data_IF_144842172823
#
_entry.id   IF_144842172823
#
_cell.length_a   1.000
_cell.length_b   1.000
_cell.length_c   1.000
_cell.angle_alpha   90.00
_cell.angle_beta   90.00
_cell.angle_gamma   90.00
#
_symmetry.space_group_name_H-M   'P 1'
#
loop_
_entity.id
_entity.type
_entity.pdbx_description
1 polymer ?
#
# COMPACT_ATOMS: atom_id res chain seq x y z
N UNK A 1 5.36 -16.90 -12.51
CA UNK A 1 6.55 -16.55 -10.87
C UNK A 1 5.54 -15.81 -9.54
N UNK A 2 5.13 -16.46 -8.34
CA UNK A 2 4.33 -15.11 -7.92
C UNK A 2 5.24 -15.55 -6.21
N UNK A 3 5.56 -13.89 -6.17
CA UNK A 3 5.76 -13.52 -4.92
C UNK A 3 5.27 -13.68 -4.01
N UNK A 4 5.32 -14.39 -2.61
CA UNK A 4 4.69 -14.91 -1.78
C UNK A 4 5.00 -13.99 -0.88
N UNK A 5 4.08 -13.66 0.14
CA UNK A 5 4.09 -12.52 1.66
C UNK A 5 5.22 -13.46 2.51
N UNK A 6 6.01 -12.19 2.68
CA UNK A 6 7.45 -13.03 3.35
C UNK A 6 6.98 -13.12 5.04
N UNK A 7 7.47 -13.89 5.66
CA UNK A 7 6.99 -15.28 7.21
C UNK A 7 7.03 -13.65 8.04
N UNK A 8 7.86 -12.44 8.32
CA UNK A 8 7.51 -11.54 8.24
C UNK A 8 6.34 -10.80 9.01
N UNK A 9 6.07 -10.75 7.51
CA UNK A 9 3.69 -10.60 6.88
C UNK A 9 3.42 -11.19 8.13
N UNK A 10 3.80 -12.63 7.83
CA UNK A 10 2.82 -13.36 8.50
C UNK A 10 2.87 -13.77 10.24
N UNK A 11 4.00 -13.64 10.72
CA UNK A 11 3.97 -13.08 12.11
C UNK A 11 3.06 -12.07 13.07
N UNK A 12 2.75 -11.31 11.64
CA UNK A 12 1.72 -9.96 12.35
C UNK A 12 0.16 -10.54 12.75
N UNK A 13 -0.43 -9.45 13.86
CA UNK A 13 -1.73 -9.45 13.90
C UNK A 13 -2.23 -8.74 13.46
N UNK A 14 -2.54 -8.81 11.98
CA UNK A 14 -3.28 -7.83 11.04
C UNK A 14 -3.62 -8.57 9.98
N UNK A 15 -4.94 -7.80 9.54
CA UNK A 15 -6.11 -8.70 8.68
C UNK A 15 -5.13 -8.49 7.29
N UNK A 16 -5.48 -9.86 6.75
CA UNK A 16 -4.61 -10.18 5.52
C UNK A 16 -5.79 -10.12 4.66
N UNK A 17 -5.84 -9.83 3.28
CA UNK A 17 -6.45 -10.07 2.18
C UNK A 17 -6.13 -11.39 1.74
N UNK A 18 -7.45 -11.94 0.90
CA UNK A 18 -7.15 -13.23 -0.01
C UNK A 18 -5.69 -13.80 -0.26
N UNK A 19 -4.88 -12.89 -0.96
CA UNK A 19 -3.27 -13.17 -1.51
C UNK A 19 -2.56 -13.28 -0.46
N UNK A 20 -2.91 -13.37 0.94
CA UNK A 20 -1.77 -13.14 2.36
C UNK A 20 -1.04 -12.14 2.20
N UNK A 21 -1.31 -11.02 1.47
CA UNK A 21 -1.00 -9.39 1.72
C UNK A 21 -1.73 -8.90 3.17
N UNK A 22 -1.28 -7.28 3.34
CA UNK A 22 -1.97 -6.57 4.57
C UNK A 22 -2.83 -5.91 3.68
N UNK A 23 -4.26 -5.94 4.70
CA UNK A 23 -5.32 -5.29 3.79
C UNK A 23 -5.33 -4.10 4.32
N UNK A 24 -5.05 -3.16 3.56
CA UNK A 24 -4.92 -1.68 3.34
C UNK A 24 -6.51 -0.73 3.14
N UNK A 25 -6.67 0.00 3.41
CA UNK A 25 -7.66 1.58 3.31
C UNK A 25 -7.11 2.79 2.28
N UNK A 26 -7.97 3.58 1.52
CA UNK A 26 -7.78 4.27 0.90
C UNK A 26 -6.45 5.80 0.96
N UNK A 27 -6.20 5.31 2.01
CA UNK A 27 -4.94 6.02 2.64
C UNK A 27 -3.59 5.59 2.64
N UNK A 28 -3.63 3.91 2.77
CA UNK A 28 -2.78 2.51 3.35
C UNK A 28 -1.95 2.67 4.28
N UNK A 29 -3.48 2.57 5.44
CA UNK A 29 -3.15 2.10 6.42
C UNK A 29 -3.70 0.83 6.98
N UNK A 30 -2.83 0.02 7.77
CA UNK A 30 -2.77 -0.99 8.07
C UNK A 30 -4.44 -1.36 8.62
N UNK A 31 -5.34 -2.28 8.65
CA UNK A 31 -5.86 -2.67 9.37
C UNK A 31 -5.87 -4.10 10.59
N UNK A 32 -6.17 -3.68 11.61
CA UNK A 32 -6.10 -4.16 12.77
C UNK A 32 -7.10 -5.78 13.06
N UNK A 33 -6.19 -6.85 12.98
CA UNK A 33 -7.14 -8.28 13.07
C UNK A 33 -8.02 -8.15 14.71
N UNK A 34 -7.72 -7.84 15.54
CA UNK A 34 -8.17 -7.73 17.06
C UNK A 34 -8.85 -6.83 16.96
N UNK A 35 -9.61 -6.12 16.19
CA UNK A 35 -10.65 -4.58 16.69
C UNK A 35 -11.33 -4.13 15.69
N UNK A 36 -10.95 -4.83 14.58
CA UNK A 36 -11.94 -3.92 13.62
C UNK A 36 -11.69 -2.36 13.09
N UNK A 37 -10.67 -1.86 13.63
CA UNK A 37 -10.22 -0.82 13.43
C UNK A 37 -9.21 -0.38 12.37
N UNK A 38 -8.91 0.31 12.06
CA UNK A 38 -7.63 1.18 11.29
C UNK A 38 -6.34 1.63 11.88
N UNK A 39 -5.30 1.05 12.06
CA UNK A 39 -4.24 1.16 12.58
C UNK A 39 -3.34 2.76 11.99
N UNK A 40 -3.73 4.10 12.38
CA UNK A 40 -3.31 5.45 11.84
C UNK A 40 -2.22 5.55 11.89
N UNK A 41 -1.46 5.01 12.44
CA UNK A 41 0.17 4.67 12.72
C UNK A 41 1.22 3.58 12.16
N UNK A 42 0.30 3.16 11.38
CA UNK A 42 1.10 2.10 10.06
C UNK A 42 0.47 1.82 8.90
N UNK A 43 0.89 2.13 8.17
CA UNK A 43 1.06 2.12 6.71
C UNK A 43 2.26 0.64 5.68
N UNK A 44 0.91 0.25 5.18
CA UNK A 44 1.83 -0.36 4.23
C UNK A 44 1.64 0.08 2.48
N UNK A 45 2.51 -0.73 1.69
CA UNK A 45 2.31 -0.06 0.37
C UNK A 45 3.23 -1.07 -0.42
N UNK A 46 3.09 -1.04 -2.02
CA UNK A 46 3.80 -1.92 -2.75
C UNK A 46 3.16 -3.32 -2.51
N UNK A 47 3.98 -4.22 -2.88
CA UNK A 47 3.92 -5.87 -2.89
C UNK A 47 3.09 -6.63 -1.66
N UNK A 48 3.50 -5.36 -0.86
CA UNK A 48 3.09 -6.47 0.90
C UNK A 48 1.58 -5.59 0.80
N UNK A 49 1.18 -4.70 0.71
CA UNK A 49 0.09 -4.62 0.64
C UNK A 49 -1.42 -4.77 -0.50
N UNK A 50 -2.49 -4.66 0.41
CA UNK A 50 -3.64 -4.90 -0.65
C UNK A 50 -5.19 -4.09 -0.69
N UNK A 51 -5.46 -3.34 -1.41
CA UNK A 51 -7.09 -2.37 -1.02
C UNK A 51 -7.52 -3.67 -1.54
N UNK A 52 -8.46 -3.75 -1.07
CA UNK A 52 -10.03 -4.96 -1.13
C UNK A 52 -10.87 -4.25 -2.31
N UNK A 53 -11.09 -2.80 -1.38
CA UNK A 53 -11.81 -1.67 -2.54
C UNK A 53 -11.38 -1.40 -3.66
N UNK A 54 -10.27 -1.56 -4.18
CA UNK A 54 -9.32 -1.18 -5.55
C UNK A 54 -7.85 -1.73 -5.54
N UNK A 55 -7.71 -2.87 -5.98
CA UNK A 55 -6.75 -3.60 -6.39
C UNK A 55 -6.33 -3.41 -7.14
N UNK A 56 -5.00 -2.88 -6.55
CA UNK A 56 -3.89 -2.31 -7.79
C UNK A 56 -2.50 -3.14 -8.25
N UNK A 57 -2.35 -3.34 -9.37
CA UNK A 57 -1.13 -4.47 -10.21
C UNK A 57 0.14 -3.99 -9.70
N UNK A 58 0.79 -4.77 -8.75
CA UNK A 58 1.97 -5.35 -8.24
C UNK A 58 3.06 -4.71 -9.27
N UNK A 59 3.23 -3.47 -9.48
CA UNK A 59 4.11 -2.32 -10.45
C UNK A 59 4.68 -1.62 -9.59
N UNK A 60 5.83 -1.61 -9.61
CA UNK A 60 7.42 -0.51 -9.24
C UNK A 60 6.17 0.75 -9.30
N UNK A 61 6.00 1.24 -10.30
CA UNK A 61 5.34 2.04 -10.56
C UNK A 61 4.17 2.86 -9.44
N UNK A 62 3.45 1.59 -8.90
CA UNK A 62 2.42 1.81 -7.87
C UNK A 62 3.26 1.88 -6.62
N UNK A 63 4.35 1.18 -6.14
CA UNK A 63 4.95 0.96 -5.05
C UNK A 63 5.42 2.45 -4.85
N UNK A 64 6.15 3.03 -5.97
CA UNK A 64 6.74 4.35 -6.03
C UNK A 64 5.63 5.61 -5.76
N UNK A 65 4.44 5.52 -6.40
CA UNK A 65 3.34 6.32 -6.30
C UNK A 65 2.74 6.69 -4.79
N UNK A 66 2.74 4.92 -4.27
CA UNK A 66 2.09 5.04 -3.08
C UNK A 66 3.27 5.16 -1.76
N UNK A 67 4.46 5.25 -2.05
CA UNK A 67 5.52 6.02 -0.96
C UNK A 67 5.62 7.15 -1.14
N UNK A 68 5.57 7.80 -2.49
CA UNK A 68 5.46 9.20 -2.13
C UNK A 68 4.40 10.04 -1.70
N UNK A 69 3.56 9.32 -1.73
CA UNK A 69 1.79 9.87 -1.40
C UNK A 69 2.01 9.56 0.40
N UNK A 70 2.61 8.24 1.15
CA UNK A 70 2.55 8.24 2.56
C UNK A 70 3.69 9.62 2.78
N UNK A 71 4.79 9.62 2.36
CA UNK A 71 6.06 10.72 2.57
C UNK A 71 5.38 11.99 2.49
N UNK A 72 4.66 12.38 1.86
CA UNK A 72 3.53 13.93 1.68
C UNK A 72 3.20 13.51 3.10
N UNK A 73 1.98 12.96 3.35
CA UNK A 73 1.14 12.84 4.08
C UNK A 73 1.83 12.80 5.29
N UNK A 74 2.97 12.27 5.94
CA UNK A 74 3.79 12.55 7.06
C UNK A 74 4.37 14.02 7.26
N UNK A 75 4.62 14.04 6.35
CA UNK A 75 5.30 15.61 6.09
C UNK A 75 4.33 16.82 6.52
N UNK A 76 3.17 16.41 5.93
CA UNK A 76 2.14 17.25 6.10
C UNK A 76 1.73 17.45 7.57
N UNK A 77 0.99 16.27 8.11
CA UNK A 77 0.83 15.58 9.38
C UNK A 77 1.67 16.05 10.66
N UNK A 78 3.26 16.35 10.12
CA UNK A 78 4.68 16.43 10.86
C UNK A 78 4.23 18.29 10.71
N UNK A 79 3.35 19.19 9.68
CA UNK A 79 3.47 20.48 10.28
C UNK A 79 2.14 21.32 10.64
N UNK A 80 1.22 19.93 11.08
CA UNK A 80 -0.05 19.99 11.72
C UNK A 80 -1.12 20.36 10.83
N UNK A 81 -0.87 20.13 9.20
CA UNK A 81 -1.84 20.09 8.70
C UNK A 81 -2.87 18.78 8.85
N UNK A 82 -4.52 19.22 8.70
CA UNK A 82 -5.16 18.17 8.73
C UNK A 82 -5.27 17.52 7.55
N UNK A 83 -4.60 16.10 7.30
CA UNK A 83 -4.59 15.14 6.07
C UNK A 83 -5.10 14.33 6.51
N UNK A 84 -6.56 14.18 6.80
CA UNK A 84 -7.19 12.80 7.04
C UNK A 84 -8.36 12.66 6.29
N UNK A 85 -8.65 13.89 5.10
CA UNK A 85 -9.61 13.45 4.17
C UNK A 85 -8.58 13.00 2.68
N UNK A 86 -6.86 12.65 3.24
CA UNK A 86 -6.51 12.73 1.72
C UNK A 86 -6.29 10.89 1.34
N UNK A 87 -6.83 10.89 0.25
CA UNK A 87 -6.92 9.60 -0.24
C UNK A 87 -5.88 9.03 -1.32
N UNK A 88 -5.32 7.97 -1.56
CA UNK A 88 -4.22 7.30 -2.38
C UNK A 88 -5.04 7.38 -3.91
N UNK A 89 -4.97 7.99 -4.69
CA UNK A 89 -5.31 7.92 -6.41
C UNK A 89 -4.15 7.39 -7.23
N UNK A 90 -4.03 6.47 -7.89
CA UNK A 90 -3.20 5.67 -8.48
C UNK A 90 -3.20 6.70 -9.77
N UNK A 91 -2.54 7.15 -10.84
CA UNK A 91 -1.99 7.46 -12.03
C UNK A 91 -1.27 6.39 -12.87
N UNK A 92 -1.82 6.10 -13.83
CA UNK A 92 -1.06 5.18 -14.82
C UNK A 92 -0.19 6.47 -15.64
N UNK A 93 0.59 5.91 -15.63
CA UNK A 93 1.70 6.79 -16.49
C UNK A 93 2.39 6.25 -17.92
N UNK A 94 1.92 5.15 -18.16
CA UNK A 94 2.56 4.24 -19.17
C UNK A 94 3.28 3.33 -18.88
N UNK A 95 3.19 2.18 -19.66
CA UNK A 95 4.24 1.69 -19.28
C UNK A 95 5.41 0.75 -20.43
N UNK A 96 6.50 0.65 -20.16
CA UNK A 96 7.58 0.04 -21.59
C UNK A 96 7.90 -0.99 -21.27
N UNK A 97 7.75 -1.57 -22.33
CA UNK A 97 8.38 -3.00 -22.23
C UNK A 97 9.22 -3.00 -23.44
N UNK A 98 10.73 -3.55 -22.92
CA UNK A 98 11.61 -4.11 -23.66
C UNK A 98 11.82 -5.24 -24.23
N UNK A 99 12.01 -5.17 -25.70
CA UNK A 99 12.00 -6.66 -26.44
C UNK A 99 13.42 -6.65 -27.05
N UNK A 100 13.80 -7.23 -26.34
CA UNK A 100 15.70 -7.35 -27.29
C UNK A 100 15.27 -8.75 -28.05
N UNK A 101 16.03 -8.81 -29.14
CA UNK A 101 17.50 -9.41 -29.39
C UNK A 101 18.09 -8.16 -30.00
N UNK A 102 18.66 -7.45 -29.24
CA UNK A 102 20.18 -7.57 -30.28
C UNK A 102 21.54 -8.51 -30.47
#
# INVERSE_FOLDING_TARGET
TGVGPTTFTRSMPFVRGTSGRLAVDGRLNVTDAKGGGLLADVFALGDCATNEAEPLPPLAQVAEQQGKFVAKLLNDDAKGEDVSEREFSYRHLGAMAALTTG
#
